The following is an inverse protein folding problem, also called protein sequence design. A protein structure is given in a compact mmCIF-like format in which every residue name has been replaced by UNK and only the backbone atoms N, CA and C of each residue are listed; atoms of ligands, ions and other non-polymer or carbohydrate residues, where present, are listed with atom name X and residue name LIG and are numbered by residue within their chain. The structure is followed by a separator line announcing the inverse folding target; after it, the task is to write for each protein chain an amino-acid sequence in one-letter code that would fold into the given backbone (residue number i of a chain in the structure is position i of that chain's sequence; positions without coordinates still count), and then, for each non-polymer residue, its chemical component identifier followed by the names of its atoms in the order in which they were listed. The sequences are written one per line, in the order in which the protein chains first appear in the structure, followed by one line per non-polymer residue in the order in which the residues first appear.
data_IF_099397032842
#
_entry.id   IF_099397032842
#
_cell.length_a   1.000
_cell.length_b   1.000
_cell.length_c   1.000
_cell.angle_alpha   90.00
_cell.angle_beta   90.00
_cell.angle_gamma   90.00
#
_symmetry.space_group_name_H-M   'P 1'
#
loop_
_entity.id
_entity.type
_entity.pdbx_description
1 polymer ?
#
# COMPACT_ATOMS: atom_id res chain seq x y z
N UNK A 1 19.02 -1.64 -19.12
CA UNK A 1 17.74 -1.97 -19.09
C UNK A 1 17.19 -1.33 -18.00
N UNK A 2 15.60 -0.98 -17.62
CA UNK A 2 15.56 0.13 -17.09
C UNK A 2 15.74 -0.68 -15.42
N UNK A 3 15.82 -1.79 -15.35
CA UNK A 3 16.26 -2.88 -14.24
C UNK A 3 17.74 -2.46 -13.56
N UNK A 4 18.43 -2.51 -14.56
CA UNK A 4 19.99 -1.86 -14.74
C UNK A 4 19.88 -0.71 -14.07
N UNK A 5 19.59 0.12 -14.18
CA UNK A 5 19.41 1.47 -14.05
C UNK A 5 18.76 1.83 -12.88
N UNK A 6 18.13 0.80 -12.32
CA UNK A 6 17.58 1.50 -11.01
C UNK A 6 18.73 0.68 -9.80
N UNK A 7 19.14 -0.63 -9.90
CA UNK A 7 20.07 -1.29 -9.25
C UNK A 7 21.44 0.01 -9.17
N UNK A 8 21.78 0.00 -10.35
CA UNK A 8 22.76 1.15 -10.16
C UNK A 8 22.83 3.01 -9.76
N UNK A 9 21.41 3.38 -9.67
CA UNK A 9 21.22 4.12 -8.74
C UNK A 9 20.88 4.37 -7.68
N UNK A 10 20.47 2.78 -7.09
CA UNK A 10 20.33 2.35 -5.57
C UNK A 10 22.40 1.97 -5.19
N UNK A 11 23.22 2.05 -5.66
CA UNK A 11 24.36 1.54 -5.75
C UNK A 11 24.42 0.37 -5.73
N UNK A 12 23.91 -0.77 -5.84
CA UNK A 12 24.15 -2.16 -6.10
C UNK A 12 24.10 -2.86 -7.24
N UNK A 13 24.81 -4.38 -7.09
CA UNK A 13 24.76 -4.57 -8.51
C UNK A 13 23.43 -5.44 -8.69
N UNK A 14 23.20 -5.33 -10.36
CA UNK A 14 22.43 -5.97 -11.05
C UNK A 14 22.30 -6.96 -10.86
N UNK A 15 21.32 -7.90 -11.04
CA UNK A 15 21.29 -9.33 -10.50
C UNK A 15 21.88 -9.98 -11.67
N UNK A 16 22.09 -11.50 -11.61
CA UNK A 16 22.73 -12.60 -12.67
C UNK A 16 21.35 -12.81 -13.52
N UNK A 17 20.15 -13.06 -12.70
CA UNK A 17 19.23 -13.48 -13.63
C UNK A 17 17.80 -12.38 -13.08
N UNK A 18 17.10 -11.85 -13.75
CA UNK A 18 15.90 -11.87 -13.60
C UNK A 18 14.46 -12.63 -13.89
N UNK A 19 13.71 -12.70 -13.08
CA UNK A 19 12.82 -14.00 -13.67
C UNK A 19 11.01 -12.52 -13.56
N UNK A 20 10.53 -12.36 -14.76
CA UNK A 20 8.86 -11.88 -14.67
C UNK A 20 8.18 -12.31 -14.17
N UNK A 21 6.55 -11.97 -13.59
CA UNK A 21 5.58 -12.87 -13.41
C UNK A 21 4.53 -11.83 -14.04
N UNK A 22 4.09 -12.43 -15.23
CA UNK A 22 3.04 -11.90 -16.10
C UNK A 22 2.14 -11.45 -14.88
N UNK A 23 1.02 -10.70 -14.59
CA UNK A 23 -0.22 -10.65 -13.97
C UNK A 23 -1.30 -10.78 -14.94
N UNK A 24 -2.61 -11.40 -14.15
CA UNK A 24 -3.60 -11.72 -15.24
C UNK A 24 -4.94 -10.37 -14.33
N UNK A 25 -5.22 -9.47 -15.11
CA UNK A 25 -5.55 -8.34 -15.05
C UNK A 25 -7.42 -8.30 -14.37
N UNK A 26 -7.49 -9.56 -14.57
CA UNK A 26 -9.19 -9.77 -13.94
C UNK A 26 -9.42 -10.85 -13.14
N UNK A 27 -8.50 -11.72 -12.69
CA UNK A 27 -8.35 -12.86 -12.13
C UNK A 27 -7.40 -12.38 -10.81
N UNK A 28 -7.59 -12.99 -9.78
CA UNK A 28 -6.53 -12.74 -8.49
C UNK A 28 -5.78 -14.22 -8.37
N UNK A 29 -4.35 -13.59 -7.88
CA UNK A 29 -3.24 -14.46 -9.21
C UNK A 29 -2.88 -14.71 -6.98
N UNK A 30 -2.36 -15.85 -7.21
CA UNK A 30 -1.43 -16.41 -5.55
C UNK A 30 -0.56 -17.12 -5.94
N UNK A 31 0.60 -16.19 -5.17
CA UNK A 31 2.07 -17.23 -5.22
C UNK A 31 2.84 -17.14 -4.26
N UNK A 32 3.90 -18.02 -3.91
CA UNK A 32 4.95 -18.19 -2.70
C UNK A 32 6.17 -17.51 -3.80
N UNK A 33 6.74 -17.05 -2.69
CA UNK A 33 8.13 -16.56 -2.70
C UNK A 33 8.83 -16.50 -1.15
N UNK A 34 9.46 -17.85 -1.20
CA UNK A 34 10.45 -17.82 -0.15
C UNK A 34 9.10 -18.15 1.44
N UNK A 35 9.16 -17.76 1.96
CA UNK A 35 8.38 -17.30 3.07
C UNK A 35 6.96 -16.87 3.24
N UNK A 36 6.50 -16.42 1.91
CA UNK A 36 5.97 -15.02 1.60
C UNK A 36 4.93 -15.90 0.97
N UNK A 37 3.56 -15.61 0.86
CA UNK A 37 2.69 -15.80 0.44
C UNK A 37 2.30 -14.51 -0.13
N UNK A 38 2.10 -14.18 -1.56
CA UNK A 38 1.05 -12.99 -2.10
C UNK A 38 0.04 -13.50 -2.73
N UNK A 39 -0.92 -12.34 -2.51
CA UNK A 39 -2.42 -12.46 -3.04
C UNK A 39 -2.21 -11.26 -3.74
N UNK A 40 -2.53 -11.24 -5.09
CA UNK A 40 -2.56 -10.19 -6.53
C UNK A 40 -4.18 -10.23 -6.32
N UNK A 41 -4.56 -9.00 -6.08
CA UNK A 41 -5.89 -8.67 -6.41
C UNK A 41 -5.99 -7.31 -7.53
N UNK A 42 -6.69 -7.49 -8.49
CA UNK A 42 -7.10 -6.77 -9.67
C UNK A 42 -8.20 -5.96 -9.11
N UNK A 43 -7.39 -4.09 -10.13
CA UNK A 43 -8.05 -2.93 -9.68
C UNK A 43 -7.86 -2.55 -10.60
N UNK A 44 -8.38 -0.84 -10.18
CA UNK A 44 -7.85 0.12 -11.44
C UNK A 44 -7.55 1.02 -10.60
N UNK A 45 -6.71 2.13 -10.70
CA UNK A 45 -6.25 3.26 -10.77
C UNK A 45 -7.53 4.32 -11.75
N UNK A 46 -7.43 5.50 -11.39
CA UNK A 46 -7.67 6.88 -12.16
C UNK A 46 -8.33 6.27 -13.77
N UNK A 47 -9.56 6.23 -14.58
CA UNK A 47 -9.58 6.04 -16.02
C UNK A 47 -10.13 4.58 -16.30
N UNK A 48 -9.81 3.99 -15.37
CA UNK A 48 -9.70 2.32 -15.95
C UNK A 48 -8.51 1.91 -16.07
N UNK A 49 -7.83 2.47 -15.73
CA UNK A 49 -6.09 1.71 -15.64
C UNK A 49 -5.98 0.72 -14.65
N UNK A 50 -5.79 -0.86 -15.48
CA UNK A 50 -5.19 -1.88 -14.49
C UNK A 50 -4.54 -1.51 -13.67
N UNK A 51 -4.19 -2.15 -12.48
CA UNK A 51 -3.83 -1.91 -11.05
C UNK A 51 -4.02 -2.45 -10.15
N UNK A 52 -3.55 -3.04 -9.15
CA UNK A 52 -3.53 -4.42 -7.90
C UNK A 52 -3.55 -3.79 -6.63
N UNK A 53 -3.63 -4.54 -6.03
CA UNK A 53 -3.82 -4.21 -4.57
C UNK A 53 -2.97 -5.40 -4.25
N UNK A 54 -2.71 -5.61 -3.07
CA UNK A 54 -1.13 -6.96 -3.05
C UNK A 54 -1.41 -7.39 -1.00
N UNK A 55 -1.61 -8.41 -1.00
CA UNK A 55 -1.57 -8.57 -0.01
C UNK A 55 -0.30 -9.58 0.27
N UNK A 56 0.51 -8.97 1.51
CA UNK A 56 1.76 -10.21 2.00
C UNK A 56 1.50 -10.85 2.97
N UNK A 57 1.74 -12.28 3.21
CA UNK A 57 1.05 -13.19 4.05
C UNK A 57 2.71 -13.45 4.25
N UNK A 58 3.18 -13.17 5.33
CA UNK A 58 5.03 -13.41 5.81
C UNK A 58 4.94 -14.33 7.04
N UNK A 59 5.33 -15.40 7.10
CA UNK A 59 5.63 -16.83 7.93
C UNK A 59 6.65 -16.37 8.72
N UNK A 60 7.08 -16.25 9.92
CA UNK A 60 8.10 -16.16 10.11
C UNK A 60 7.68 -17.86 11.39
N UNK A 61 8.78 -18.44 10.56
CA UNK A 61 8.86 -20.08 11.51
C UNK A 61 9.17 -20.17 12.94
N UNK A 62 10.55 -19.56 12.95
CA UNK A 62 11.13 -19.70 14.20
C UNK A 62 9.99 -18.88 15.68
N UNK A 63 9.41 -18.02 15.09
CA UNK A 63 8.12 -17.62 16.18
C UNK A 63 7.10 -17.99 15.82
N UNK A 64 6.85 -19.02 15.00
CA UNK A 64 5.62 -19.32 14.48
C UNK A 64 4.27 -18.11 14.68
N UNK A 65 5.14 -17.09 14.30
CA UNK A 65 3.90 -16.45 14.16
C UNK A 65 3.94 -15.93 12.33
N UNK A 66 2.82 -15.13 12.25
CA UNK A 66 2.42 -14.72 10.90
C UNK A 66 2.19 -12.89 10.90
N UNK A 67 2.50 -12.49 9.78
CA UNK A 67 2.24 -10.78 9.62
C UNK A 67 1.63 -11.16 8.42
N UNK A 68 0.63 -10.10 7.99
CA UNK A 68 -0.20 -9.66 6.72
C UNK A 68 -0.02 -8.15 6.22
N UNK A 69 0.58 -7.91 5.33
CA UNK A 69 0.78 -6.39 5.03
C UNK A 69 0.36 -6.41 3.78
N UNK A 70 -0.73 -5.35 4.05
CA UNK A 70 -0.99 -5.00 2.48
C UNK A 70 -0.64 -3.60 2.20
N UNK A 71 -0.46 -3.89 0.62
CA UNK A 71 -0.04 -2.52 -0.18
C UNK A 71 -1.17 -2.56 -1.04
N UNK A 72 -1.65 -1.07 -1.15
CA UNK A 72 -2.52 -0.49 -2.10
C UNK A 72 -2.16 -0.37 -3.14
N UNK A 73 -0.74 -0.21 -3.42
CA UNK A 73 -0.44 0.80 -4.79
C UNK A 73 -0.68 2.09 -5.52
N UNK A 74 -1.11 2.53 -6.21
CA UNK A 74 -2.10 3.77 -6.81
C UNK A 74 -3.52 3.22 -7.13
N UNK A 75 -4.33 2.16 -6.23
CA UNK A 75 -5.85 1.84 -6.39
C UNK A 75 -6.52 2.81 -6.23
N UNK A 76 -7.71 3.01 -6.48
CA UNK A 76 -8.91 3.86 -6.28
C UNK A 76 -9.71 2.78 -6.32
N UNK A 77 -10.38 2.07 -7.00
CA UNK A 77 -11.22 1.03 -6.28
C UNK A 77 -11.06 0.11 -5.25
N UNK A 78 -11.09 0.33 -4.05
CA UNK A 78 -10.55 -0.35 -2.95
C UNK A 78 -11.76 -1.74 -2.82
N UNK A 79 -12.95 -1.30 -3.75
CA UNK A 79 -14.33 -2.52 -3.33
C UNK A 79 -13.80 -4.19 -3.97
N UNK A 80 -12.81 -4.57 -4.84
CA UNK A 80 -12.49 -5.62 -4.90
C UNK A 80 -11.74 -6.47 -4.18
N UNK A 81 -10.84 -4.95 -2.96
CA UNK A 81 -9.56 -5.49 -2.16
C UNK A 81 -10.49 -5.95 -0.63
N UNK A 82 -11.61 -5.11 -0.28
CA UNK A 82 -12.11 -4.82 0.59
C UNK A 82 -13.11 -6.23 0.79
N UNK A 83 -13.67 -6.58 -0.39
CA UNK A 83 -14.66 -7.84 -0.49
C UNK A 83 -13.66 -8.73 -0.49
N UNK A 84 -12.51 -9.05 -1.26
CA UNK A 84 -11.59 -10.01 -1.14
C UNK A 84 -11.00 -10.32 0.53
N UNK A 85 -10.82 -9.45 1.47
CA UNK A 85 -10.39 -9.09 2.95
C UNK A 85 -11.72 -9.65 3.87
N UNK A 86 -12.80 -9.26 3.30
CA UNK A 86 -13.64 -9.73 4.08
C UNK A 86 -14.68 -11.02 3.71
N UNK A 87 -14.52 -11.41 2.80
CA UNK A 87 -14.62 -12.87 2.01
C UNK A 87 -14.14 -13.92 2.80
N UNK A 88 -12.23 -13.55 2.80
CA UNK A 88 -12.14 -14.77 3.49
C UNK A 88 -11.45 -14.40 4.75
N UNK A 89 -12.25 -13.14 5.72
CA UNK A 89 -11.70 -13.27 7.06
C UNK A 89 -10.10 -12.69 7.18
N UNK A 90 -9.61 -11.67 6.10
CA UNK A 90 -8.15 -11.46 6.43
C UNK A 90 -8.14 -10.27 7.18
N UNK A 91 -7.29 -11.01 8.22
CA UNK A 91 -6.82 -9.83 9.49
C UNK A 91 -5.57 -8.98 9.12
N UNK A 92 -5.71 -7.62 8.52
CA UNK A 92 -4.32 -6.95 7.90
C UNK A 92 -3.38 -6.29 9.27
N UNK A 93 -2.62 -6.60 9.62
CA UNK A 93 -1.51 -6.62 10.88
C UNK A 93 -1.25 -4.95 9.85
N UNK A 94 -0.69 -4.31 9.00
CA UNK A 94 -0.34 -3.46 8.53
C UNK A 94 -0.61 -3.12 7.03
N UNK A 95 -1.19 -1.78 7.29
CA UNK A 95 -1.55 -1.61 5.90
C UNK A 95 -0.64 -0.89 5.32
N UNK A 96 0.37 -0.37 4.42
CA UNK A 96 0.78 0.23 3.30
C UNK A 96 0.14 1.01 2.66
N UNK A 97 0.32 2.53 2.36
CA UNK A 97 -0.41 2.89 1.38
C UNK A 97 0.10 4.09 0.33
N UNK A 98 -0.11 4.30 -0.93
CA UNK A 98 0.39 5.44 -1.31
C UNK A 98 -0.89 6.29 -1.50
N UNK A 99 -0.09 7.46 -0.83
CA UNK A 99 -0.68 8.95 -0.48
C UNK A 99 -0.16 10.02 -1.05
N UNK A 100 -0.79 10.52 -2.62
CA UNK A 100 -0.71 11.70 -3.61
C UNK A 100 -1.74 12.34 -2.90
N UNK A 101 -0.99 13.72 -2.38
CA UNK A 101 -1.68 14.56 -2.03
C UNK A 101 -1.85 15.29 -3.42
N UNK A 102 -3.00 15.75 -3.91
CA UNK A 102 -2.95 16.66 -4.94
C UNK A 102 -3.51 18.25 -4.37
N UNK A 103 -2.18 18.84 -4.72
CA UNK A 103 -1.96 20.19 -5.30
C UNK A 103 -2.18 21.03 -6.56
N UNK A 104 -3.48 21.59 -6.50
CA UNK A 104 -3.55 23.13 -7.16
C UNK A 104 -4.81 24.02 -7.63
N UNK A 105 -5.86 23.25 -7.97
CA UNK A 105 -6.78 23.85 -7.53
C UNK A 105 -8.23 23.30 -6.30
N UNK A 106 -9.49 23.67 -6.12
CA UNK A 106 -10.65 23.69 -5.56
C UNK A 106 -11.55 21.88 -6.46
N UNK A 107 -11.15 22.52 -8.01
CA UNK A 107 -11.80 21.63 -8.61
C UNK A 107 -10.82 20.21 -8.92
N UNK A 108 -9.27 20.00 -8.74
CA UNK A 108 -8.71 17.88 -9.00
C UNK A 108 -8.79 17.74 -7.48
N UNK A 109 -8.80 18.66 -6.04
CA UNK A 109 -9.04 17.94 -5.15
C UNK A 109 -10.67 16.67 -5.02
N UNK A 110 -11.27 17.04 -6.29
CA UNK A 110 -12.76 15.94 -6.12
C UNK A 110 -12.08 14.57 -7.23
N UNK A 111 -11.10 14.98 -7.85
CA UNK A 111 -11.38 13.86 -8.77
C UNK A 111 -10.24 12.77 -8.95
N UNK A 112 -8.79 12.74 -8.12
CA UNK A 112 -8.25 11.79 -8.20
C UNK A 112 -7.07 10.89 -6.71
N UNK A 113 -7.23 11.28 -5.72
CA UNK A 113 -7.12 10.71 -4.58
C UNK A 113 -8.26 10.92 -3.44
N UNK A 114 -8.21 9.65 -2.52
CA UNK A 114 -9.49 10.12 -1.31
C UNK A 114 -8.96 10.74 -0.49
N UNK A 115 -9.78 11.63 -0.02
CA UNK A 115 -9.89 12.44 1.04
C UNK A 115 -9.35 11.97 2.38
N UNK A 116 -8.87 12.57 3.36
CA UNK A 116 -8.63 11.84 4.41
C UNK A 116 -9.47 11.01 5.53
N UNK A 117 -10.81 11.91 5.27
CA UNK A 117 -12.11 11.47 5.71
C UNK A 117 -12.92 10.10 4.77
N UNK A 118 -12.15 10.34 3.75
CA UNK A 118 -12.76 8.90 2.75
C UNK A 118 -11.52 7.52 3.48
N UNK A 119 -10.57 8.39 3.46
CA UNK A 119 -9.04 7.10 3.73
C UNK A 119 -9.83 6.41 5.29
N UNK A 120 -9.87 7.50 6.20
CA UNK A 120 -10.52 7.02 7.27
C UNK A 120 -11.35 6.01 7.38
N UNK A 121 -12.20 6.25 6.34
CA UNK A 121 -13.56 5.53 6.53
C UNK A 121 -12.93 3.86 6.13
N UNK A 122 -12.02 3.82 5.05
CA UNK A 122 -11.48 2.49 4.87
C UNK A 122 -11.23 1.74 5.71
N UNK A 123 -10.34 2.24 6.36
CA UNK A 123 -9.13 2.34 7.02
C UNK A 123 -10.06 1.62 8.94
N UNK A 124 -10.80 2.99 8.66
CA UNK A 124 -11.58 2.29 10.26
C UNK A 124 -12.97 1.10 10.25
N UNK A 125 -13.66 0.96 8.73
CA UNK A 125 -14.66 0.73 8.34
C UNK A 125 -14.86 -0.48 7.77
N UNK A 126 -13.74 -0.84 7.05
CA UNK A 126 -13.56 -1.90 5.83
C UNK A 126 -11.70 -2.77 6.51
N UNK A 127 -10.74 -2.23 6.55
CA UNK A 127 -9.73 -2.67 6.62
C UNK A 127 -9.39 -3.12 7.79
N UNK A 128 -9.31 -1.96 8.97
CA UNK A 128 -8.84 -1.93 10.54
C UNK A 128 -7.95 -2.34 10.68
N UNK A 129 -6.77 -1.92 10.06
CA UNK A 129 -5.11 -2.64 10.17
C UNK A 129 -4.78 -2.13 11.86
N UNK A 130 -3.82 -2.96 12.51
CA UNK A 130 -3.29 -2.70 13.65
C UNK A 130 -2.51 -1.24 13.57
N UNK A 131 -1.69 -1.29 12.01
CA UNK A 131 -0.66 0.23 11.80
C UNK A 131 -1.09 0.07 10.51
N UNK A 132 -0.75 1.74 10.41
CA UNK A 132 -1.06 2.54 8.83
C UNK A 132 0.03 2.82 8.67
N UNK A 133 0.41 2.95 7.09
CA UNK A 133 1.52 3.49 6.93
C UNK A 133 1.29 4.37 5.77
N UNK A 134 1.71 5.53 5.72
CA UNK A 134 1.55 6.59 4.66
C UNK A 134 3.00 6.67 3.89
N UNK A 135 2.63 6.58 2.61
CA UNK A 135 4.07 6.61 1.60
C UNK A 135 3.74 7.31 0.64
N UNK A 136 4.53 7.42 -0.15
CA UNK A 136 4.51 8.27 -1.50
C UNK A 136 4.07 9.72 -2.25
N UNK A 137 4.33 10.19 -0.64
CA UNK A 137 3.78 11.89 -1.16
C UNK A 137 4.61 12.52 -1.69
N UNK A 138 4.43 13.75 -2.80
CA UNK A 138 4.98 14.31 -3.33
C UNK A 138 6.13 15.18 -2.79
N UNK A 139 7.35 15.22 -3.65
CA UNK A 139 8.17 16.38 -3.01
C UNK A 139 8.05 17.58 -2.13
N UNK A 140 6.78 17.81 -3.49
CA UNK A 140 6.52 19.55 -2.95
C UNK A 140 5.22 19.81 -1.68
N UNK A 141 5.54 18.73 -1.08
CA UNK A 141 4.85 18.64 0.45
C UNK A 141 5.60 18.89 1.30
N UNK A 142 5.05 20.37 2.06
CA UNK A 142 5.98 20.31 3.31
C UNK A 142 5.49 19.96 4.23
N UNK A 143 5.96 19.23 5.49
CA UNK A 143 6.03 18.24 6.08
C UNK A 143 4.90 18.79 7.24
N UNK A 144 4.77 19.83 7.09
CA UNK A 144 3.57 20.34 8.60
C UNK A 144 2.36 19.65 7.80
N UNK A 145 1.79 19.62 6.49
CA UNK A 145 0.75 19.09 5.57
C UNK A 145 0.38 17.56 5.82
N UNK A 146 1.24 16.71 5.70
CA UNK A 146 1.46 15.63 5.94
C UNK A 146 1.23 15.55 7.19
N UNK A 147 1.96 15.81 8.51
CA UNK A 147 1.57 15.76 9.69
C UNK A 147 0.25 16.10 10.12
N UNK A 148 -0.04 16.77 9.19
CA UNK A 148 -1.74 17.36 9.48
C UNK A 148 -2.63 16.12 9.30
N UNK A 149 -2.68 15.85 8.17
CA UNK A 149 -3.30 14.44 7.62
C UNK A 149 -3.20 13.14 8.51
N UNK A 150 -1.46 12.86 9.14
CA UNK A 150 -1.67 12.03 9.89
C UNK A 150 -2.27 12.16 11.20
N UNK A 151 -2.42 13.32 11.73
CA UNK A 151 -2.81 13.54 12.90
C UNK A 151 -4.64 13.02 13.35
N UNK A 152 -5.24 13.86 11.40
CA UNK A 152 -6.16 13.64 11.37
C UNK A 152 -6.90 12.37 11.08
N UNK A 153 -6.02 11.24 10.69
CA UNK A 153 -6.65 9.83 10.41
C UNK A 153 -6.48 9.06 11.89
N UNK A 154 -5.51 9.60 12.60
CA UNK A 154 -4.65 8.79 13.22
C UNK A 154 -5.98 9.53 14.62
N UNK A 155 -6.51 10.19 14.80
CA UNK A 155 -7.52 10.90 15.29
C UNK A 155 -8.44 10.61 15.47
N UNK A 156 -9.31 10.16 13.77
CA UNK A 156 -10.49 9.60 13.71
C UNK A 156 -10.72 7.87 13.45
N UNK A 157 -9.42 7.10 13.52
CA UNK A 157 -9.31 6.10 13.78
C UNK A 157 -9.08 5.18 14.52
N UNK A 158 -8.08 5.71 15.48
CA UNK A 158 -7.44 5.36 16.88
C UNK A 158 -6.40 4.50 16.27
N UNK A 159 -5.98 4.31 14.81
CA UNK A 159 -4.98 3.25 14.77
C UNK A 159 -3.47 4.15 14.44
N UNK A 160 -2.74 3.69 14.95
CA UNK A 160 -1.06 3.62 14.90
C UNK A 160 -0.76 4.25 13.38
N UNK A 161 -1.11 5.50 13.17
CA UNK A 161 -0.43 5.78 11.83
C UNK A 161 0.86 6.69 11.61
N UNK A 162 1.48 6.20 11.05
CA UNK A 162 3.25 6.20 10.60
C UNK A 162 3.33 6.79 9.10
N UNK A 163 4.44 7.74 8.85
CA UNK A 163 4.89 8.46 7.28
C UNK A 163 6.29 7.78 6.88
N UNK A 164 6.37 6.64 5.87
CA UNK A 164 7.82 6.57 5.31
C UNK A 164 8.16 7.41 4.96
N UNK A 165 9.84 7.53 5.47
CA UNK A 165 10.43 8.60 4.78
C UNK A 165 11.50 7.40 3.73
N UNK A 166 11.91 8.38 3.00
CA UNK A 166 13.58 7.51 2.46
C UNK A 166 14.51 6.92 3.26
N UNK A 167 14.72 5.77 3.57
CA UNK A 167 15.57 4.97 4.24
C UNK A 167 15.06 4.58 5.52
N UNK A 168 13.54 4.65 5.74
CA UNK A 168 12.55 4.36 6.56
C UNK A 168 12.47 2.94 7.05
N UNK A 169 13.40 2.21 8.29
CA UNK A 169 12.88 0.84 8.59
C UNK A 169 12.08 0.52 9.53
N UNK A 170 10.87 0.00 9.33
CA UNK A 170 9.72 -0.44 10.26
C UNK A 170 9.69 -1.82 10.67
N UNK A 171 9.82 -1.63 11.82
CA UNK A 171 9.63 -3.05 13.15
C UNK A 171 8.20 -3.33 13.07
N UNK A 172 7.74 -4.73 12.47
CA UNK A 172 6.30 -4.92 12.73
C UNK A 172 6.09 -5.41 13.91
N UNK A 173 7.25 -5.87 14.85
CA UNK A 173 6.93 -6.24 16.43
C UNK A 173 8.15 -5.54 17.15
#
# INVERSE_FOLDING_TARGET
MLVDSLFEYCGEKSPESINYIELNVTEITQLNICNIQFTIIPSVRNNSIPNYGIICQISNRQLKQKTVVMFNGDIRDFSPVITHIQTNKIQIDVLVYDYIINQNTKTQRKCEYPTPDILSSIVNGCICPSKFIIRCYSSKYREKEINEIINYIQNETQIQTLVAYNGTNVTLF
#
